data_IF_549556320950
#
_entry.id   IF_549556320950
#
_cell.length_a   1.000
_cell.length_b   1.000
_cell.length_c   1.000
_cell.angle_alpha   90.00
_cell.angle_beta   90.00
_cell.angle_gamma   90.00
#
_symmetry.space_group_name_H-M   'P 1'
#
loop_
_entity.id
_entity.type
_entity.pdbx_description
1 polymer ?
#
# COMPACT_ATOMS: atom_id res chain seq x y z
N UNK A 1 -6.11 14.83 -1.52
CA UNK A 1 -7.34 15.59 -1.43
C UNK A 1 -8.42 14.69 -0.50
N UNK A 2 -8.90 14.95 0.23
CA UNK A 2 -9.67 14.54 1.35
C UNK A 2 -11.08 14.95 1.42
N UNK A 3 -12.32 14.49 1.06
CA UNK A 3 -13.64 15.10 0.77
C UNK A 3 -14.52 14.61 1.85
N UNK A 4 -15.67 15.17 2.80
CA UNK A 4 -16.71 15.01 3.08
C UNK A 4 -17.60 15.24 2.73
N UNK A 5 -18.51 14.25 1.56
CA UNK A 5 -19.46 14.28 1.25
C UNK A 5 -20.93 15.19 1.71
N UNK A 6 -21.04 15.02 3.34
CA UNK A 6 -21.99 15.30 3.92
C UNK A 6 -21.97 16.90 4.01
N UNK A 7 -20.69 17.59 3.66
CA UNK A 7 -20.92 19.02 3.96
C UNK A 7 -20.78 19.51 2.57
N UNK A 8 -20.95 20.96 2.40
CA UNK A 8 -20.95 21.88 1.62
C UNK A 8 -19.36 22.34 0.61
N UNK A 9 -18.56 22.71 1.78
CA UNK A 9 -17.38 22.43 1.38
C UNK A 9 -16.43 21.36 1.78
N UNK A 10 -16.63 20.08 0.84
CA UNK A 10 -16.44 19.16 1.00
C UNK A 10 -14.76 19.12 1.67
N UNK A 11 -14.08 19.56 0.90
CA UNK A 11 -12.55 19.30 1.08
C UNK A 11 -11.97 19.58 2.64
N UNK A 12 -11.98 17.91 3.30
CA UNK A 12 -11.49 18.19 4.47
C UNK A 12 -10.18 18.40 4.75
N UNK A 13 -9.62 17.67 4.05
CA UNK A 13 -7.61 17.95 4.25
C UNK A 13 -6.97 17.79 2.71
N UNK A 14 -6.29 18.47 2.52
CA UNK A 14 -5.45 18.38 1.34
C UNK A 14 -3.76 17.73 1.66
N UNK A 15 -3.32 16.53 1.48
CA UNK A 15 -2.13 15.89 1.38
C UNK A 15 -0.96 16.59 0.47
N UNK A 16 0.14 17.09 0.61
CA UNK A 16 0.99 17.55 -0.75
C UNK A 16 2.74 17.01 0.43
N UNK A 17 3.44 16.30 -0.77
CA UNK A 17 4.36 15.26 -0.95
C UNK A 17 4.71 14.96 -1.68
N UNK A 18 3.94 13.99 -2.63
CA UNK A 18 4.04 13.38 -3.51
C UNK A 18 4.86 14.25 -5.15
N UNK A 19 5.69 13.65 -5.42
CA UNK A 19 6.06 14.90 -6.75
C UNK A 19 5.59 14.13 -8.23
N UNK A 20 5.22 12.80 -8.40
CA UNK A 20 4.46 12.52 -9.14
C UNK A 20 3.52 11.67 -8.82
N UNK A 21 2.40 11.57 -9.97
CA UNK A 21 1.24 10.71 -9.64
C UNK A 21 1.01 10.07 -8.63
N UNK A 22 0.01 9.73 -7.83
CA UNK A 22 -0.46 9.21 -7.09
C UNK A 22 -1.19 8.11 -7.33
N UNK A 23 -0.47 6.71 -7.51
CA UNK A 23 -0.90 5.59 -7.92
C UNK A 23 -1.66 4.70 -6.85
N UNK A 24 -1.23 4.47 -5.94
CA UNK A 24 -1.93 3.60 -4.71
C UNK A 24 -2.73 4.76 -3.82
N UNK A 25 -3.24 4.09 -3.09
CA UNK A 25 -4.14 4.89 -1.78
C UNK A 25 -5.04 4.10 -1.24
N UNK A 26 -4.75 3.82 0.31
CA UNK A 26 -5.17 2.80 1.09
C UNK A 26 -5.37 3.27 2.62
N UNK A 27 -6.67 3.76 3.28
CA UNK A 27 -6.99 4.01 4.51
C UNK A 27 -6.78 2.39 4.91
N UNK A 28 -6.15 2.78 6.81
CA UNK A 28 -6.24 1.86 7.45
C UNK A 28 -7.34 1.19 7.82
N UNK A 29 -7.48 0.14 8.85
CA UNK A 29 -8.84 -0.27 8.98
C UNK A 29 -9.26 0.25 10.29
N UNK A 30 -8.30 1.26 10.98
CA UNK A 30 -8.89 2.13 11.99
C UNK A 30 -9.77 3.49 11.53
N UNK A 31 -9.01 4.16 10.12
CA UNK A 31 -9.28 5.01 9.10
C UNK A 31 -8.59 6.11 10.02
N UNK A 32 -7.83 5.97 10.95
CA UNK A 32 -6.33 7.07 11.48
C UNK A 32 -5.21 7.08 10.70
N UNK A 33 -4.71 6.23 9.53
CA UNK A 33 -3.72 6.64 8.72
C UNK A 33 -4.33 6.26 7.22
N UNK A 34 -3.32 7.08 6.43
CA UNK A 34 -3.83 6.72 5.16
C UNK A 34 -2.26 6.48 4.44
N UNK A 35 -1.90 5.53 3.86
CA UNK A 35 -0.78 5.30 2.80
C UNK A 35 -1.40 5.29 1.36
N UNK A 36 -0.30 6.43 0.92
CA UNK A 36 -0.26 6.74 -0.29
C UNK A 36 1.18 6.15 -0.99
N UNK A 37 1.26 5.63 -2.35
CA UNK A 37 1.96 5.04 -3.35
C UNK A 37 2.43 5.80 -4.60
N UNK A 38 3.21 6.40 -5.47
CA UNK A 38 3.07 7.32 -6.11
C UNK A 38 4.46 6.88 -7.39
N UNK A 39 4.46 7.69 -8.43
CA UNK A 39 5.26 6.97 -9.12
C UNK A 39 6.20 7.41 -8.99
N UNK A 40 7.10 8.96 -8.24
CA UNK A 40 7.85 9.05 -7.88
C UNK A 40 8.60 7.93 -6.85
N UNK A 41 8.06 6.46 -6.71
CA UNK A 41 8.43 5.39 -5.92
C UNK A 41 9.05 5.92 -4.29
N UNK A 42 7.79 6.72 -4.02
CA UNK A 42 7.89 7.31 -2.73
C UNK A 42 6.49 6.40 -2.00
N UNK A 43 6.18 5.91 -1.14
CA UNK A 43 5.49 6.03 0.02
C UNK A 43 5.36 6.70 1.03
N UNK A 44 4.23 7.69 1.39
CA UNK A 44 3.88 8.36 2.19
C UNK A 44 2.80 7.49 3.20
N UNK A 45 3.15 7.37 4.67
CA UNK A 45 2.18 7.47 5.44
C UNK A 45 1.25 8.96 6.48
N UNK A 46 0.35 9.25 6.24
CA UNK A 46 0.00 10.30 7.08
C UNK A 46 -1.01 9.73 8.27
N UNK A 47 -0.77 11.08 9.36
CA UNK A 47 -1.90 10.87 9.98
C UNK A 47 -3.38 11.30 10.09
N UNK A 48 -4.20 11.46 10.27
CA UNK A 48 -5.16 12.27 10.88
C UNK A 48 -4.56 13.01 11.71
N UNK A 49 -4.30 12.63 13.26
CA UNK A 49 -4.24 13.81 14.12
C UNK A 49 -3.38 15.03 13.75
N UNK A 50 -2.32 14.32 12.47
CA UNK A 50 -1.42 15.35 12.47
C UNK A 50 -1.70 16.75 11.72
N UNK A 51 -3.36 16.65 11.04
CA UNK A 51 -3.63 17.43 9.74
C UNK A 51 -4.08 18.71 10.64
N UNK A 52 -5.05 18.30 11.67
CA UNK A 52 -5.74 19.45 12.65
C UNK A 52 -4.62 20.43 13.57
N UNK A 53 -3.26 20.31 13.05
CA UNK A 53 -2.28 21.09 14.16
C UNK A 53 -1.80 22.11 12.95
N UNK A 54 -1.75 22.16 11.96
CA UNK A 54 -1.05 22.56 10.29
C UNK A 54 -1.03 23.74 10.23
N UNK A 55 -1.30 24.98 10.93
CA UNK A 55 -0.92 26.29 10.96
C UNK A 55 0.71 26.84 10.78
N UNK A 56 1.40 25.87 11.34
CA UNK A 56 2.63 26.35 11.28
C UNK A 56 3.74 25.86 10.67
N UNK A 57 4.18 27.44 9.30
CA UNK A 57 4.75 27.05 8.55
C UNK A 57 6.42 26.17 9.06
N UNK A 58 7.11 25.12 8.19
CA UNK A 58 7.75 24.18 8.58
C UNK A 58 7.66 22.81 8.72
N UNK A 59 6.37 22.34 8.99
CA UNK A 59 6.41 21.20 9.87
C UNK A 59 5.65 20.23 8.19
N UNK A 60 6.62 18.97 8.20
CA UNK A 60 6.07 17.70 7.00
C UNK A 60 4.52 17.27 7.34
N UNK A 61 4.25 17.50 6.39
CA UNK A 61 2.34 16.34 6.52
C UNK A 61 1.92 14.83 6.79
N UNK A 62 3.20 14.92 6.36
CA UNK A 62 3.46 12.92 6.66
C UNK A 62 4.24 12.49 8.16
N UNK A 63 3.32 11.40 8.28
CA UNK A 63 4.32 10.67 9.32
C UNK A 63 5.54 10.27 9.27
N UNK A 64 5.34 9.24 8.19
CA UNK A 64 6.63 9.02 7.22
C UNK A 64 6.78 9.05 5.90
N UNK A 65 7.90 8.62 5.36
CA UNK A 65 8.53 8.99 4.36
C UNK A 65 9.54 7.91 3.68
N UNK A 66 8.61 6.15 3.08
CA UNK A 66 9.72 5.65 3.00
C UNK A 66 10.19 5.55 1.12
N UNK A 67 11.03 5.21 1.15
CA UNK A 67 12.34 5.43 0.08
C UNK A 67 12.85 4.60 -0.52
N UNK A 68 12.23 3.08 0.07
CA UNK A 68 12.79 1.93 -0.27
C UNK A 68 12.91 1.12 -1.85
N UNK A 69 11.63 1.08 -1.63
CA UNK A 69 11.15 1.06 -3.58
C UNK A 69 11.68 2.00 -4.73
N UNK A 70 12.28 1.55 -5.64
CA UNK A 70 13.08 1.43 -6.94
C UNK A 70 11.83 1.43 -8.44
N UNK A 71 10.53 1.41 -8.00
CA UNK A 71 9.73 1.83 -8.91
C UNK A 71 8.22 1.98 -8.38
N UNK A 72 7.60 2.22 -9.41
CA UNK A 72 6.05 2.79 -8.42
C UNK A 72 5.61 2.51 -7.55
N UNK A 73 5.02 2.50 -6.55
CA UNK A 73 4.17 2.21 -5.27
C UNK A 73 2.94 2.27 -5.86
N UNK A 74 1.88 0.93 -6.51
CA UNK A 74 0.68 1.06 -6.43
C UNK A 74 -0.13 -0.31 -5.64
N UNK A 75 0.38 -0.84 -5.22
CA UNK A 75 0.19 -1.87 -4.74
C UNK A 75 0.36 -1.67 -3.18
N UNK A 76 -1.08 -1.27 -2.42
CA UNK A 76 -0.96 -1.16 -0.50
C UNK A 76 -1.77 -2.17 -0.41
N UNK A 77 -1.84 -2.61 1.10
CA UNK A 77 -2.38 -3.09 1.70
C UNK A 77 -2.52 -3.28 3.13
N UNK A 78 -3.23 -2.78 3.76
CA UNK A 78 -3.40 -2.98 5.67
C UNK A 78 -3.36 -4.24 6.14
N UNK A 79 -2.78 -4.81 6.78
CA UNK A 79 -3.22 -6.13 7.66
C UNK A 79 -4.27 -6.04 8.29
N UNK A 80 -5.10 -6.84 8.19
CA UNK A 80 -6.39 -6.75 8.95
C UNK A 80 -6.29 -7.38 10.56
N UNK A 81 -5.41 -7.97 10.84
CA UNK A 81 -4.93 -8.95 12.01
C UNK A 81 -3.87 -8.40 13.31
N UNK A 82 -3.04 -6.91 12.34
CA UNK A 82 -2.05 -6.31 12.92
C UNK A 82 -2.35 -4.78 12.54
N UNK A 83 -2.51 -3.85 13.24
CA UNK A 83 -3.40 -2.57 12.96
C UNK A 83 -1.83 -1.44 12.47
N UNK A 84 -0.68 -1.61 13.01
CA UNK A 84 0.63 -1.14 12.74
C UNK A 84 1.53 -1.64 11.20
N UNK A 85 1.07 -2.89 10.60
CA UNK A 85 1.46 -3.55 9.75
C UNK A 85 0.48 -2.91 8.20
N UNK A 86 1.68 -2.70 7.17
CA UNK A 86 1.17 -2.15 6.12
C UNK A 86 2.19 -3.00 5.04
N UNK A 87 1.26 -3.26 3.83
CA UNK A 87 2.26 -4.25 2.98
C UNK A 87 2.56 -3.05 1.81
N UNK A 88 3.04 -3.24 1.38
CA UNK A 88 3.45 -2.38 -0.46
C UNK A 88 4.00 -3.25 -1.37
N UNK A 89 3.63 -2.88 -2.74
CA UNK A 89 4.17 -3.65 -3.53
C UNK A 89 4.86 -2.80 -4.57
N UNK A 90 5.95 -3.06 -5.48
CA UNK A 90 6.75 -2.00 -6.45
C UNK A 90 6.79 -2.55 -8.03
N UNK A 91 6.96 -1.53 -8.52
CA UNK A 91 6.55 -1.77 -10.13
C UNK A 91 7.81 -2.58 -10.58
N UNK A 92 7.97 -2.66 -11.62
CA UNK A 92 8.46 -3.83 -12.36
C UNK A 92 10.09 -3.19 -12.43
N UNK A 93 10.36 -2.48 -12.23
CA UNK A 93 12.04 -2.11 -11.64
C UNK A 93 12.09 -2.75 -10.39
N UNK A 94 11.34 -2.70 -9.44
CA UNK A 94 11.43 -2.91 -8.00
C UNK A 94 10.88 -4.72 -7.70
N UNK A 95 9.82 -4.54 -8.01
CA UNK A 95 8.88 -6.37 -8.06
C UNK A 95 9.28 -7.10 -6.48
N UNK A 96 9.43 -6.08 -5.83
CA UNK A 96 9.04 -6.50 -4.19
C UNK A 96 8.11 -6.19 -3.62
N UNK A 97 7.46 -7.13 -2.84
CA UNK A 97 6.49 -6.94 -1.79
C UNK A 97 7.40 -6.29 -0.27
N UNK A 98 7.01 -5.31 0.21
CA UNK A 98 7.97 -4.76 1.47
C UNK A 98 7.16 -4.77 2.57
N UNK A 99 6.97 -4.84 3.65
CA UNK A 99 6.48 -4.70 5.24
C UNK A 99 6.82 -3.74 5.92
N UNK A 100 6.07 -2.91 6.47
CA UNK A 100 5.87 -1.79 7.14
C UNK A 100 5.62 -1.97 8.52
N UNK A 101 6.14 -1.32 9.43
CA UNK A 101 5.87 -0.90 10.70
C UNK A 101 5.52 0.16 10.63
N UNK A 102 4.60 0.82 10.72
CA UNK A 102 3.16 2.37 10.39
C UNK A 102 3.71 3.05 12.02
N UNK A 103 4.17 2.69 12.63
CA UNK A 103 4.48 3.68 13.56
C UNK A 103 5.93 3.60 13.86
N UNK A 104 6.84 3.18 13.67
CA UNK A 104 8.06 3.12 13.43
C UNK A 104 8.80 3.96 12.51
N UNK A 105 8.07 3.82 11.06
CA UNK A 105 8.64 3.66 9.89
C UNK A 105 9.80 2.66 9.11
N UNK A 106 9.68 1.59 10.14
CA UNK A 106 11.18 0.69 9.83
C UNK A 106 10.45 -0.28 8.84
N UNK A 107 11.10 -0.81 7.66
CA UNK A 107 11.08 -1.83 6.74
C UNK A 107 10.91 -3.16 7.54
N UNK A 108 10.04 -4.16 7.36
CA UNK A 108 10.36 -5.17 8.58
C UNK A 108 10.79 -6.33 7.53
N UNK A 109 10.36 -6.77 6.25
CA UNK A 109 11.05 -7.39 5.55
C UNK A 109 10.46 -7.07 3.68
N UNK A 110 11.45 -7.54 2.76
CA UNK A 110 11.38 -7.67 1.67
C UNK A 110 11.49 -8.16 0.74
N UNK A 111 10.59 -8.95 0.39
CA UNK A 111 10.67 -10.24 -0.70
C UNK A 111 10.36 -9.72 -2.28
N UNK A 112 11.58 -10.22 -2.92
CA UNK A 112 11.39 -9.83 -4.56
C UNK A 112 10.19 -11.32 -5.12
N UNK A 113 9.42 -10.80 -5.96
CA UNK A 113 8.46 -11.91 -6.11
C UNK A 113 8.87 -12.25 -7.52
N UNK A 114 9.61 -11.62 -8.81
CA UNK A 114 9.99 -11.68 -9.69
C UNK A 114 9.48 -11.28 -10.98
N UNK A 115 8.34 -10.23 -10.16
CA UNK A 115 7.25 -9.81 -11.56
C UNK A 115 6.89 -8.25 -10.90
N UNK A 116 6.28 -7.29 -11.95
CA UNK A 116 4.99 -5.98 -11.22
C UNK A 116 4.64 -6.92 -9.95
N UNK A 117 4.28 -6.01 -8.82
CA UNK A 117 3.00 -6.41 -8.06
C UNK A 117 2.09 -5.47 -8.17
N UNK A 118 0.93 -5.67 -8.89
CA UNK A 118 0.05 -4.88 -9.06
C UNK A 118 -1.43 -4.45 -8.23
N UNK A 119 -1.14 -5.68 -7.12
CA UNK A 119 -2.50 -5.42 -6.34
C UNK A 119 -1.98 -6.55 -5.15
N UNK A 120 -2.69 -5.83 -3.82
CA UNK A 120 -2.27 -6.78 -2.45
C UNK A 120 -3.57 -7.01 -1.97
N UNK A 121 -3.31 -8.20 -1.02
CA UNK A 121 -4.84 -8.43 -0.76
C UNK A 121 -4.46 -9.09 0.99
N UNK A 122 -5.32 -8.96 1.87
CA UNK A 122 -4.49 -9.81 2.64
C UNK A 122 -6.37 -10.77 3.12
N UNK A 123 -5.66 -12.37 3.28
CA UNK A 123 -6.82 -12.60 3.98
C UNK A 123 -7.21 -12.50 5.03
N UNK A 124 -8.81 -12.34 5.58
CA UNK A 124 -9.11 -11.86 7.08
C UNK A 124 -9.32 -12.32 7.82
N UNK A 125 -9.14 -13.77 7.68
CA UNK A 125 -9.30 -15.46 8.69
C UNK A 125 -7.71 -16.08 8.75
N UNK A 126 -6.91 -15.68 7.96
CA UNK A 126 -5.37 -16.21 8.12
C UNK A 126 -4.39 -15.41 7.44
N UNK A 127 -3.74 -15.96 8.16
CA UNK A 127 -2.36 -15.36 8.02
C UNK A 127 -1.48 -15.68 6.55
N UNK A 128 -2.09 -15.34 5.57
CA UNK A 128 -2.18 -14.90 4.12
C UNK A 128 -2.23 -13.40 3.75
N UNK A 129 -1.44 -13.55 2.29
CA UNK A 129 -1.13 -12.76 1.60
C UNK A 129 -1.42 -13.24 -0.22
N UNK A 130 -2.67 -12.30 -0.22
CA UNK A 130 -2.46 -12.64 -2.05
C UNK A 130 -1.95 -11.46 -2.71
N UNK A 131 -0.92 -11.69 -3.62
CA UNK A 131 -0.49 -10.77 -4.75
C UNK A 131 -0.81 -11.09 -6.39
N UNK A 132 -1.47 -9.58 -6.90
CA UNK A 132 -1.52 -10.22 -8.56
C UNK A 132 -0.20 -9.41 -9.16
N UNK A 133 -0.22 -9.88 -10.04
CA UNK A 133 1.21 -9.28 -10.95
C UNK A 133 0.95 -8.96 -12.67
N UNK A 134 2.29 -8.60 -12.93
CA UNK A 134 1.94 -7.75 -14.23
C UNK A 134 3.09 -8.87 -15.26
N UNK A 135 3.31 -8.15 -16.30
CA UNK A 135 4.44 -9.29 -17.10
C UNK A 135 5.41 -9.80 -16.60
N UNK A 136 5.79 -11.28 -16.58
CA UNK A 136 5.20 -11.60 -17.90
C UNK A 136 4.14 -13.13 -17.44
N UNK A 137 4.14 -13.05 -16.72
CA UNK A 137 2.97 -14.18 -16.07
C UNK A 137 2.05 -14.21 -15.70
N UNK A 138 1.49 -12.36 -15.82
CA UNK A 138 0.13 -12.13 -15.23
C UNK A 138 -0.25 -13.07 -13.62
N UNK A 139 0.34 -13.41 -12.80
CA UNK A 139 -0.13 -14.57 -11.97
C UNK A 139 -0.44 -13.67 -10.45
N UNK A 140 -1.17 -15.03 -9.61
CA UNK A 140 -1.94 -14.26 -8.46
C UNK A 140 -0.92 -15.70 -8.01
N UNK A 141 -0.44 -15.05 -7.20
CA UNK A 141 0.38 -15.59 -5.83
C UNK A 141 0.15 -15.33 -4.59
N UNK A 142 -0.07 -16.50 -3.87
CA UNK A 142 -0.86 -17.12 -2.54
C UNK A 142 0.94 -16.88 -1.83
N UNK A 143 0.91 -16.40 -0.45
CA UNK A 143 1.99 -16.21 0.52
C UNK A 143 1.38 -16.70 1.95
N UNK A 144 2.29 -16.74 2.82
CA UNK A 144 2.17 -17.91 4.32
C UNK A 144 2.98 -16.82 4.90
N UNK A 145 2.19 -15.57 5.81
CA UNK A 145 2.97 -14.50 6.91
C UNK A 145 3.14 -15.27 7.91
N UNK A 146 3.97 -14.85 8.75
CA UNK A 146 5.57 -13.68 8.23
C UNK A 146 6.65 -14.24 7.62
N UNK A 147 7.04 -15.81 6.93
CA UNK A 147 7.37 -16.13 5.95
C UNK A 147 7.85 -15.81 5.11
N UNK A 148 6.97 -15.13 4.19
CA UNK A 148 6.50 -15.34 3.14
C UNK A 148 6.88 -16.32 2.17
N UNK A 149 6.39 -17.66 2.59
CA UNK A 149 6.47 -19.16 1.89
C UNK A 149 5.04 -19.03 0.77
N UNK A 150 6.01 -18.95 -0.76
CA UNK A 150 4.96 -19.22 -1.40
C UNK A 150 4.01 -20.49 -1.36
N UNK A 151 2.90 -20.40 -1.26
CA UNK A 151 2.03 -21.60 -1.14
C UNK A 151 1.12 -22.07 -2.20
N UNK A 152 1.28 -20.96 -3.09
CA UNK A 152 0.53 -21.31 -4.61
C UNK A 152 0.91 -20.40 -5.73
N UNK A 153 0.68 -20.42 -6.70
CA UNK A 153 0.43 -19.50 -8.28
C UNK A 153 -0.04 -20.02 -8.59
N UNK A 154 -1.35 -19.06 -9.39
CA UNK A 154 -2.39 -19.42 -10.27
C UNK A 154 -2.47 -18.58 -11.29
N UNK A 155 -2.02 -19.05 -12.67
CA UNK A 155 -1.67 -18.35 -13.83
C UNK A 155 -3.22 -18.93 -14.52
N UNK A 156 -2.82 -18.06 -15.83
CA UNK A 156 -3.88 -18.09 -16.56
C UNK A 156 -4.60 -16.63 -17.04
N UNK A 157 -4.36 -15.53 -16.22
CA UNK A 157 -4.44 -14.19 -16.67
C UNK A 157 -3.85 -14.08 -18.47
N UNK A 158 -3.84 -13.28 -19.07
CA UNK A 158 -3.35 -12.98 -20.50
C UNK A 158 -2.64 -11.70 -20.61
N UNK A 159 -3.20 -10.61 -19.17
CA UNK A 159 -2.88 -9.46 -18.92
C UNK A 159 -2.55 -9.04 -17.93
N UNK A 160 -2.04 -7.73 -17.46
CA UNK A 160 -1.36 -7.88 -15.94
C UNK A 160 -3.01 -7.51 -14.90
N UNK A 161 -2.93 -8.13 -14.13
CA UNK A 161 -4.30 -8.40 -12.71
C UNK A 161 -4.12 -6.60 -11.98
N UNK A 162 -4.74 -6.06 -12.68
CA UNK A 162 -4.37 -4.94 -11.51
C UNK A 162 -5.03 -4.57 -10.68
N UNK A 163 -6.45 -5.27 -10.14
CA UNK A 163 -7.18 -5.19 -9.04
C UNK A 163 -7.78 -6.49 -8.51
N UNK A 164 -7.66 -6.47 -6.97
CA UNK A 164 -8.45 -7.80 -6.98
C UNK A 164 -9.31 -7.26 -5.55
N UNK A 165 -10.60 -8.03 -5.39
CA UNK A 165 -11.54 -7.72 -4.39
C UNK A 165 -12.21 -8.84 -3.54
N UNK A 166 -12.14 -9.09 -2.28
CA UNK A 166 -12.75 -9.89 -1.34
C UNK A 166 -14.16 -10.24 -1.35
N UNK A 167 -15.01 -11.26 -1.67
CA UNK A 167 -16.32 -11.02 -1.21
C UNK A 167 -16.35 -11.92 0.03
N UNK A 168 -17.08 -11.20 1.05
CA UNK A 168 -17.55 -12.08 2.27
C UNK A 168 -18.60 -12.45 2.04
N UNK A 169 -18.84 -13.56 1.97
CA UNK A 169 -20.09 -14.39 2.25
C UNK A 169 -20.82 -14.46 3.70
#
# INVERSE_FOLDING_TARGET
>A
VNNDVRIRNNVVQTYHGHEQEVCGLKWSGSGQQLASGGNDNLLHIWDVSMSSSVQSAGRTQWLHRLQDHLAAVKALAWCPFQSNLLASGGGGGDRCIKFWNTHTGACLNSVDTGSQVCALLWNKNERELLSSHGFTKNQLTLWKYPLMVKMAELNGHTSRVLFMAQVIF
#
